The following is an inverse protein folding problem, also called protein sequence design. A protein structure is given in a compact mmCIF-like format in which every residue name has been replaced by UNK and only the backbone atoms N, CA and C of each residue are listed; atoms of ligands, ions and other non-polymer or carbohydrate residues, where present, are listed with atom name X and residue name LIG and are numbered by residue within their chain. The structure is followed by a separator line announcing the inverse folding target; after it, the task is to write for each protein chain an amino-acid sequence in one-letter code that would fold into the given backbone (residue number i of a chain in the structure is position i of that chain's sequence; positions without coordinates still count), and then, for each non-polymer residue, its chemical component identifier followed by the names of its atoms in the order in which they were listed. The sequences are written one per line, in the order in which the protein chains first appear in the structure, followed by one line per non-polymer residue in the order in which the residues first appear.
data_IF_782463181423
#
_entry.id   IF_782463181423
#
_cell.length_a   1.000
_cell.length_b   1.000
_cell.length_c   1.000
_cell.angle_alpha   90.00
_cell.angle_beta   90.00
_cell.angle_gamma   90.00
#
_symmetry.space_group_name_H-M   'P 1'
#
loop_
_entity.id
_entity.type
_entity.pdbx_description
1 polymer ?
#
# COMPACT_ATOMS: atom_id res chain seq x y z
N UNK A 1 -16.03 -3.30 -9.47
CA UNK A 1 -15.22 -2.00 -8.57
C UNK A 1 -15.05 -2.12 -7.29
N UNK A 2 -16.26 -2.61 -6.44
CA UNK A 2 -16.15 -2.84 -4.70
C UNK A 2 -14.95 -3.79 -4.44
N UNK A 3 -14.73 -4.68 -5.37
CA UNK A 3 -13.54 -5.93 -4.50
C UNK A 3 -12.66 -4.92 -4.69
N UNK A 4 -11.89 -4.34 -6.11
CA UNK A 4 -10.63 -3.53 -6.17
C UNK A 4 -10.60 -2.44 -5.42
N UNK A 5 -11.48 -1.56 -5.03
CA UNK A 5 -11.47 -0.71 -3.87
C UNK A 5 -11.21 -1.42 -2.39
N UNK A 6 -11.49 -2.88 -1.62
CA UNK A 6 -11.70 -3.16 -1.12
C UNK A 6 -9.88 -4.36 -0.90
N UNK A 7 -9.65 -4.17 -1.57
CA UNK A 7 -8.34 -5.00 -1.90
C UNK A 7 -7.38 -3.32 -2.18
N UNK A 8 -7.76 -2.30 -2.59
CA UNK A 8 -6.97 -1.20 -2.66
C UNK A 8 -6.78 -0.98 -1.06
N UNK A 9 -8.05 -0.62 -0.24
CA UNK A 9 -7.87 -0.05 1.02
C UNK A 9 -7.39 -1.49 1.77
N UNK A 10 -7.74 -2.23 2.10
CA UNK A 10 -6.58 -3.61 2.57
C UNK A 10 -5.18 -3.27 2.34
N UNK A 11 -4.53 -3.41 0.87
CA UNK A 11 -3.44 -3.52 0.34
C UNK A 11 -2.93 -2.14 1.53
N UNK A 12 -3.53 -0.83 1.42
CA UNK A 12 -3.03 0.40 1.94
C UNK A 12 -2.55 0.09 3.31
N UNK A 13 -3.79 -0.35 3.82
CA UNK A 13 -3.46 -0.73 5.39
C UNK A 13 -2.41 -1.80 5.77
N UNK A 14 -2.50 -2.82 5.31
CA UNK A 14 -1.27 -3.80 5.31
C UNK A 14 0.28 -3.24 4.60
N UNK A 15 0.33 -2.43 3.63
CA UNK A 15 1.38 -2.13 3.17
C UNK A 15 1.93 -0.77 4.35
N UNK A 16 1.06 0.16 4.78
CA UNK A 16 1.36 1.03 5.53
C UNK A 16 2.17 0.83 6.50
N UNK A 17 1.40 -0.35 7.53
CA UNK A 17 1.23 -1.04 8.62
C UNK A 17 2.51 -1.69 8.94
N UNK A 18 2.94 -2.60 7.38
CA UNK A 18 4.15 -3.39 7.48
C UNK A 18 5.73 -2.25 6.78
N UNK A 19 5.27 -1.16 5.98
CA UNK A 19 6.47 -0.31 5.68
C UNK A 19 7.18 0.44 6.93
N UNK A 20 5.43 0.61 7.97
CA UNK A 20 6.25 1.67 9.24
C UNK A 20 7.17 0.04 10.48
N UNK A 21 6.92 -1.39 9.97
CA UNK A 21 7.28 -2.28 11.01
C UNK A 21 8.51 -2.23 10.46
N UNK A 22 8.77 -2.51 9.12
CA UNK A 22 9.95 -3.33 8.37
C UNK A 22 10.76 -2.41 7.78
N UNK A 23 10.32 -1.00 7.47
CA UNK A 23 11.09 -0.03 6.64
C UNK A 23 11.73 1.15 8.18
N UNK A 24 13.05 1.81 7.84
CA UNK A 24 13.15 2.25 8.95
C UNK A 24 13.55 3.98 8.54
N UNK A 25 11.73 4.41 9.06
CA UNK A 25 11.04 5.68 8.43
C UNK A 25 12.56 6.98 8.82
N UNK A 26 13.34 7.36 8.01
CA UNK A 26 14.08 8.26 8.87
C UNK A 26 13.91 10.16 8.91
N UNK A 27 13.70 10.77 9.47
CA UNK A 27 13.41 12.01 9.52
C UNK A 27 14.37 12.80 8.61
N UNK A 28 13.99 13.37 7.80
CA UNK A 28 15.31 13.88 6.43
C UNK A 28 14.32 15.18 7.20
N UNK A 29 15.62 16.32 6.93
CA UNK A 29 15.77 17.97 7.27
C UNK A 29 17.01 18.54 6.49
N UNK A 30 16.94 19.56 5.71
CA UNK A 30 18.49 20.26 5.82
C UNK A 30 17.89 21.64 6.01
N UNK A 31 19.42 22.10 6.26
CA UNK A 31 19.06 23.87 6.37
C UNK A 31 19.89 24.65 5.19
N UNK A 32 18.79 25.70 5.02
CA UNK A 32 19.67 26.71 3.91
C UNK A 32 19.70 28.02 4.88
N UNK A 33 21.09 28.27 4.47
CA UNK A 33 21.66 29.44 4.76
C UNK A 33 21.93 30.52 3.97
N UNK A 34 21.52 31.73 4.49
CA UNK A 34 21.02 32.96 3.51
C UNK A 34 20.56 33.19 2.60
N UNK A 35 19.14 32.61 2.85
CA UNK A 35 18.47 32.46 1.49
C UNK A 35 17.22 33.68 2.08
N UNK A 36 16.82 35.17 1.62
CA UNK A 36 15.74 35.32 1.41
C UNK A 36 16.03 36.28 2.35
N UNK A 37 17.10 36.86 2.96
CA UNK A 37 18.06 37.35 3.94
C UNK A 37 17.57 36.82 5.56
N UNK A 38 17.21 35.70 5.77
CA UNK A 38 17.11 34.52 7.22
C UNK A 38 18.25 34.12 7.17
N UNK A 39 18.95 34.19 8.46
CA UNK A 39 20.25 33.49 8.32
C UNK A 39 20.64 32.08 8.04
N UNK A 40 19.55 31.14 8.55
CA UNK A 40 19.53 29.93 8.60
C UNK A 40 17.61 29.77 8.61
N UNK A 41 17.44 28.49 7.68
CA UNK A 41 16.01 28.18 7.39
C UNK A 41 16.35 26.55 7.57
N UNK A 42 15.61 25.93 8.33
CA UNK A 42 15.25 24.85 8.55
C UNK A 42 14.01 24.01 7.03
N UNK A 43 14.31 23.13 6.26
CA UNK A 43 13.28 22.80 5.38
C UNK A 43 13.36 21.02 5.59
N UNK A 44 12.11 20.98 6.31
CA UNK A 44 11.82 19.54 6.59
C UNK A 44 11.37 18.61 5.20
N UNK A 45 12.14 17.60 4.76
CA UNK A 45 11.73 16.77 3.98
C UNK A 45 10.98 16.02 3.89
N UNK A 46 10.34 15.03 3.42
CA UNK A 46 9.69 13.15 3.38
C UNK A 46 10.64 12.57 3.04
N UNK A 47 10.59 11.17 3.56
CA UNK A 47 11.62 10.10 3.40
C UNK A 47 10.86 9.61 1.66
N UNK A 48 11.94 9.84 1.09
CA UNK A 48 10.97 9.39 -0.22
C UNK A 48 11.57 8.09 -0.29
N UNK A 49 12.83 7.70 -0.01
CA UNK A 49 12.84 5.90 -0.45
C UNK A 49 12.15 5.11 0.66
N UNK A 50 11.48 5.63 2.08
CA UNK A 50 10.19 4.96 2.45
C UNK A 50 9.56 5.19 1.53
N UNK A 51 8.30 6.35 1.54
CA UNK A 51 7.51 6.32 0.54
C UNK A 51 7.55 5.91 -0.60
N UNK A 52 8.60 5.89 -1.31
CA UNK A 52 8.43 4.54 -2.81
C UNK A 52 8.26 3.40 -2.39
N UNK A 53 9.19 2.61 -1.02
CA UNK A 53 9.27 1.57 -0.89
C UNK A 53 8.00 0.91 -0.31
N UNK A 54 7.04 2.15 0.62
CA UNK A 54 6.23 1.46 1.06
C UNK A 54 4.71 1.88 -0.36
N UNK A 55 4.84 2.42 -1.11
CA UNK A 55 3.91 2.32 -2.26
C UNK A 55 4.02 1.20 -3.33
N UNK A 56 5.42 0.44 -3.03
CA UNK A 56 5.49 -0.84 -3.87
C UNK A 56 4.74 -1.51 -3.11
N UNK A 57 5.03 -2.09 -1.91
CA UNK A 57 4.39 -2.58 -0.88
C UNK A 57 2.83 -2.58 -0.85
N UNK A 58 2.10 -1.63 -0.80
CA UNK A 58 1.19 -1.32 -1.23
C UNK A 58 0.41 -2.17 -2.45
N UNK A 59 1.41 -1.74 -2.89
CA UNK A 59 0.77 -2.15 -4.37
C UNK A 59 0.66 -3.92 -4.50
N UNK A 60 1.83 -4.21 -3.88
CA UNK A 60 1.84 -5.62 -4.16
C UNK A 60 0.51 -6.59 -3.14
N UNK A 61 0.64 -5.86 -2.11
CA UNK A 61 -0.38 -6.44 -1.10
C UNK A 61 -2.00 -6.04 -2.03
N UNK A 62 -2.18 -5.21 -2.37
CA UNK A 62 -3.11 -4.74 -2.76
C UNK A 62 -3.72 -5.84 -4.27
N UNK A 63 -2.58 -6.47 -5.22
CA UNK A 63 -2.37 -7.18 -5.83
C UNK A 63 -2.98 -8.86 -5.57
N UNK A 64 -2.00 -9.15 -4.22
CA UNK A 64 -2.79 -10.36 -3.43
C UNK A 64 -3.89 -10.47 -3.05
N UNK A 65 -4.24 -9.29 -2.54
CA UNK A 65 -5.56 -9.40 -1.68
C UNK A 65 -6.69 -9.96 -3.22
N UNK A 66 -6.51 -9.32 -4.41
CA UNK A 66 -6.70 -9.65 -5.05
C UNK A 66 -7.12 -10.36 -5.84
N UNK A 67 -6.33 -10.89 -5.78
CA UNK A 67 -6.02 -12.42 -6.51
C UNK A 67 -7.04 -13.41 -5.71
N UNK A 68 -6.19 -13.65 -4.50
CA UNK A 68 -7.21 -14.09 -3.33
C UNK A 68 -8.25 -14.24 -3.80
N UNK A 69 -9.38 -12.93 -3.71
CA UNK A 69 -10.59 -12.69 -3.46
C UNK A 69 -10.97 -13.08 -4.80
N UNK A 70 -10.02 -12.86 -6.12
CA UNK A 70 -10.40 -13.52 -7.17
C UNK A 70 -11.10 -14.95 -7.76
N UNK A 71 -9.60 -16.17 -6.80
CA UNK A 71 -9.68 -17.32 -6.54
C UNK A 71 -10.88 -17.83 -5.72
N UNK A 72 -11.23 -17.10 -4.43
CA UNK A 72 -12.20 -17.30 -3.81
C UNK A 72 -14.08 -17.72 -4.30
N UNK A 73 -13.50 -16.40 -4.93
CA UNK A 73 -14.93 -16.23 -5.84
C UNK A 73 -15.25 -17.54 -7.01
N UNK A 74 -14.07 -17.68 -7.66
CA UNK A 74 -14.07 -18.85 -8.89
C UNK A 74 -14.52 -20.26 -8.16
N UNK A 75 -13.86 -20.43 -7.25
CA UNK A 75 -14.18 -21.72 -5.95
C UNK A 75 -15.42 -21.61 -5.56
N UNK A 76 -16.35 -20.84 -5.53
CA UNK A 76 -17.58 -20.52 -4.81
C UNK A 76 -18.25 -20.60 -6.22
N UNK A 77 -18.28 -20.21 -6.86
CA UNK A 77 -19.16 -20.49 -8.33
C UNK A 77 -19.05 -21.92 -9.21
N UNK A 78 -17.86 -22.61 -8.62
CA UNK A 78 -17.65 -23.99 -9.21
C UNK A 78 -18.23 -25.04 -8.56
N UNK A 79 -18.33 -24.80 -6.69
CA UNK A 79 -18.76 -25.11 -6.20
C UNK A 79 -20.56 -25.36 -6.32
N UNK A 80 -20.88 -24.26 -6.59
CA UNK A 80 -22.53 -23.82 -7.11
C UNK A 80 -22.82 -24.80 -8.05
N UNK A 81 -22.14 -24.25 -9.02
CA UNK A 81 -22.55 -25.33 -10.92
C UNK A 81 -22.65 -26.90 -10.79
N UNK A 82 -21.85 -27.40 -9.87
CA UNK A 82 -21.35 -28.68 -9.26
C UNK A 82 -22.50 -29.20 -8.80
N UNK A 83 -23.18 -28.35 -7.65
CA UNK A 83 -24.11 -28.81 -6.94
C UNK A 83 -25.40 -28.97 -7.34
N UNK A 84 -25.57 -27.54 -8.86
CA UNK A 84 -26.66 -27.55 -9.19
C UNK A 84 -26.76 -28.49 -11.04
N UNK A 85 -26.14 -28.95 -11.30
CA UNK A 85 -26.09 -29.93 -12.18
C UNK A 85 -26.11 -31.77 -11.75
N UNK A 86 -25.97 -31.85 -10.11
CA UNK A 86 -26.36 -33.04 -9.72
C UNK A 86 -27.90 -33.03 -9.06
N UNK A 87 -28.66 -32.10 -9.40
CA UNK A 87 -29.99 -32.62 -9.38
C UNK A 87 -30.42 -32.66 -10.54
#
# INVERSE_FOLDING_TARGET
MKKFMLSLLGGSLLGILLSFIFMDYQKISYEVLHQAGVAKRTVKDVDFDFVFNASLLILGFTVVIYVIWTYIEKKKDDAFYNGFNKK
#
